data_IF_153501651075
#
_entry.id   IF_153501651075
#
_cell.length_a   1.000
_cell.length_b   1.000
_cell.length_c   1.000
_cell.angle_alpha   90.00
_cell.angle_beta   90.00
_cell.angle_gamma   90.00
#
_symmetry.space_group_name_H-M   'P 1'
#
loop_
_entity.id
_entity.type
_entity.pdbx_description
1 polymer ?
#
# COMPACT_ATOMS: atom_id res chain seq x y z
N UNK A 1 12.78 0.01 11.18
CA UNK A 1 12.02 -0.54 9.62
C UNK A 1 12.46 -0.39 8.42
N UNK A 2 13.15 -1.36 7.96
CA UNK A 2 13.62 -1.34 6.37
C UNK A 2 11.89 -1.67 5.95
N UNK A 3 11.35 -0.36 5.25
CA UNK A 3 10.50 -1.10 4.47
C UNK A 3 10.24 -1.84 3.22
N UNK A 4 10.14 -3.25 2.95
CA UNK A 4 9.81 -4.08 2.14
C UNK A 4 8.22 -3.79 2.18
N UNK A 5 8.50 -3.93 0.06
CA UNK A 5 9.07 -3.36 -0.73
C UNK A 5 10.04 -2.68 -0.65
N UNK A 6 10.96 -2.08 -1.14
CA UNK A 6 11.93 -0.97 -1.25
C UNK A 6 11.15 -0.04 -2.39
N UNK A 7 11.68 1.52 -1.63
CA UNK A 7 10.51 2.49 -1.72
C UNK A 7 10.92 2.73 -3.99
N UNK A 8 12.44 2.27 -4.03
CA UNK A 8 12.63 2.29 -5.77
C UNK A 8 11.61 1.21 -6.97
N UNK A 9 11.07 0.06 -5.87
CA UNK A 9 10.52 -0.68 -6.42
C UNK A 9 8.76 -0.26 -6.57
N UNK A 10 8.40 0.51 -5.43
CA UNK A 10 7.08 1.54 -5.34
C UNK A 10 7.26 2.53 -6.28
N UNK A 11 7.97 3.16 -6.34
CA UNK A 11 8.17 4.30 -7.41
C UNK A 11 8.03 4.20 -8.87
N UNK A 12 8.47 2.57 -9.50
CA UNK A 12 8.58 2.09 -10.83
C UNK A 12 6.85 2.01 -11.26
N UNK A 13 6.31 1.88 -10.05
CA UNK A 13 4.87 1.61 -10.53
C UNK A 13 3.62 2.90 -10.12
N UNK A 14 4.53 3.68 -9.91
CA UNK A 14 3.43 5.33 -9.38
C UNK A 14 4.53 6.17 -10.52
N UNK A 15 4.94 5.86 -11.76
CA UNK A 15 5.27 6.64 -12.43
C UNK A 15 6.47 7.63 -11.81
N UNK A 16 7.49 7.16 -10.96
CA UNK A 16 8.58 7.58 -10.00
C UNK A 16 7.80 8.94 -9.81
N UNK A 17 6.67 8.98 -9.52
CA UNK A 17 6.37 10.38 -8.72
C UNK A 17 5.70 9.93 -7.15
N UNK A 18 6.29 10.22 -6.37
CA UNK A 18 6.76 10.32 -4.99
C UNK A 18 5.44 10.55 -4.25
N UNK A 19 4.63 11.70 -4.44
CA UNK A 19 3.26 11.90 -4.13
C UNK A 19 2.38 11.28 -3.91
N UNK A 20 2.44 10.86 -5.50
CA UNK A 20 1.49 9.71 -5.91
C UNK A 20 1.91 8.33 -5.00
N UNK A 21 2.68 8.12 -5.24
CA UNK A 21 2.90 7.11 -4.20
C UNK A 21 2.12 6.72 -2.46
N UNK A 22 3.08 8.43 -2.23
CA UNK A 22 1.96 8.53 -0.95
C UNK A 22 0.50 8.42 -0.60
N UNK A 23 -0.31 8.89 -1.76
CA UNK A 23 -1.62 8.79 -1.54
C UNK A 23 -1.83 7.91 -1.98
N UNK A 24 -1.65 6.65 -2.73
CA UNK A 24 -1.94 5.21 -2.89
C UNK A 24 -1.73 4.59 -1.93
N UNK A 25 -0.60 4.56 -1.16
CA UNK A 25 -0.45 3.60 -0.01
C UNK A 25 -1.68 4.45 1.03
N UNK A 26 -1.98 5.69 1.44
CA UNK A 26 -2.50 6.30 2.39
C UNK A 26 -4.01 5.57 2.02
N UNK A 27 -4.78 5.99 0.87
CA UNK A 27 -5.98 5.69 0.44
C UNK A 27 -5.78 3.54 0.90
N UNK A 28 -5.07 3.18 0.29
CA UNK A 28 -5.22 2.26 0.69
C UNK A 28 -5.13 1.22 1.97
N UNK A 29 -4.53 1.55 2.53
CA UNK A 29 -3.80 1.32 4.27
C UNK A 29 -5.34 1.62 4.74
N UNK A 30 -5.91 2.96 4.08
CA UNK A 30 -7.23 2.78 4.70
C UNK A 30 -8.13 2.16 4.73
N UNK A 31 -8.69 1.75 3.37
CA UNK A 31 -9.21 0.82 3.43
C UNK A 31 -9.33 -0.57 3.90
N UNK A 32 -7.60 -1.10 4.14
CA UNK A 32 -7.42 -2.29 4.50
C UNK A 32 -7.58 -1.85 5.89
N UNK A 33 -7.14 -1.03 6.97
CA UNK A 33 -7.80 -0.90 7.87
C UNK A 33 -9.38 -0.76 8.61
N UNK A 34 -9.95 -0.08 7.19
CA UNK A 34 -11.80 -0.18 7.58
C UNK A 34 -11.82 -1.58 7.56
N UNK A 35 -11.80 -2.48 6.46
CA UNK A 35 -11.75 -3.71 6.31
C UNK A 35 -11.95 -4.85 7.70
N UNK A 36 -10.60 -4.26 7.81
CA UNK A 36 -10.07 -5.28 8.81
C UNK A 36 -9.84 -5.01 10.27
N UNK A 37 -10.59 -3.94 10.39
CA UNK A 37 -11.46 -4.00 11.42
C UNK A 37 -13.67 -4.56 11.78
N UNK A 38 -13.55 -4.52 10.36
CA UNK A 38 -14.93 -5.93 10.42
C UNK A 38 -14.34 -6.63 10.27
N UNK A 39 -13.32 -7.55 9.65
CA UNK A 39 -13.57 -8.85 9.45
C UNK A 39 -11.89 -9.60 10.27
N UNK A 40 -11.25 -8.99 10.52
CA UNK A 40 -9.38 -9.61 10.39
C UNK A 40 -9.09 -9.11 11.65
N UNK A 41 -9.04 -9.47 12.85
CA UNK A 41 -8.30 -9.27 14.19
C UNK A 41 -6.66 -9.68 14.07
N UNK A 42 -6.84 -10.94 13.52
CA UNK A 42 -6.16 -12.05 13.88
C UNK A 42 -4.13 -11.73 13.11
N UNK A 43 -3.93 -11.13 11.57
CA UNK A 43 -2.53 -10.67 10.91
C UNK A 43 -2.40 -9.46 11.71
N UNK A 44 -0.91 -10.17 12.34
CA UNK A 44 0.16 -9.08 12.85
C UNK A 44 0.61 -8.19 12.15
N UNK A 45 1.09 -7.64 10.69
CA UNK A 45 0.86 -7.16 9.80
C UNK A 45 0.12 -5.36 9.52
N UNK A 46 1.21 -4.83 9.33
CA UNK A 46 0.27 -3.36 9.83
C UNK A 46 -0.15 -3.13 8.16
N UNK A 47 -1.60 -2.47 8.02
CA UNK A 47 -1.76 -2.06 6.75
C UNK A 47 -0.87 -1.51 5.91
N UNK A 48 -0.20 -0.24 6.09
CA UNK A 48 0.84 0.23 5.37
C UNK A 48 1.31 -0.65 4.63
N UNK A 49 2.43 -1.66 5.51
CA UNK A 49 3.18 -3.14 4.56
C UNK A 49 2.15 -3.62 3.94
N UNK A 50 1.12 -4.08 4.03
CA UNK A 50 0.07 -4.70 3.12
C UNK A 50 -0.16 -3.83 1.72
N UNK A 51 -0.25 -2.64 1.94
CA UNK A 51 -0.33 -1.48 1.00
C UNK A 51 0.45 -1.80 0.06
N UNK A 52 1.86 -1.65 0.67
CA UNK A 52 3.10 -1.30 0.24
C UNK A 52 3.36 -2.70 -0.53
N UNK A 53 2.95 -3.85 -0.04
CA UNK A 53 2.48 -4.90 -1.19
C UNK A 53 2.14 -4.82 -2.36
N UNK A 54 0.42 -4.75 -1.67
CA UNK A 54 -0.33 -4.99 -3.09
C UNK A 54 -0.16 -3.90 -4.13
N UNK A 55 0.62 -2.59 -4.03
CA UNK A 55 1.38 -2.29 -5.07
C UNK A 55 2.70 -2.14 -5.69
N UNK A 56 3.32 -3.32 -5.01
CA UNK A 56 4.80 -3.55 -5.69
C UNK A 56 4.28 -4.81 -6.61
N UNK A 57 3.04 -5.74 -6.03
CA UNK A 57 2.22 -7.03 -6.94
C UNK A 57 1.05 -6.33 -7.71
N UNK A 58 1.11 -5.10 -7.82
CA UNK A 58 0.85 -4.77 -9.06
C UNK A 58 -0.84 -4.70 -8.81
N UNK A 59 -1.47 -5.06 -7.84
CA UNK A 59 -3.28 -5.13 -7.39
C UNK A 59 -3.74 -4.02 -7.56
N UNK A 60 -3.02 -2.84 -6.99
CA UNK A 60 -3.10 -1.69 -6.93
C UNK A 60 -2.67 -0.23 -7.77
N UNK A 61 -3.53 0.43 -8.49
CA UNK A 61 -2.91 1.72 -9.68
C UNK A 61 -3.53 2.80 -9.10
N UNK A 62 -2.30 3.85 -9.33
CA UNK A 62 -2.73 5.41 -9.56
C UNK A 62 -4.22 5.72 -9.89
N UNK A 63 -4.40 5.16 -11.41
CA UNK A 63 -5.18 4.97 -12.25
C UNK A 63 -6.84 4.49 -10.89
N UNK A 64 -6.60 3.62 -10.45
CA UNK A 64 -8.27 3.16 -9.84
C UNK A 64 -8.43 4.18 -8.24
N UNK A 65 -7.58 5.34 -8.44
CA UNK A 65 -7.52 6.24 -7.22
C UNK A 65 -8.74 7.72 -7.40
#
# INVERSE_FOLDING_TARGET
MMIEPSIDKLLDKTENNKYVLCNVITKRAKEIESVRRLELADKDQKAISLACEEIADGKVKPSDI
#
